data_IF_672241301815
#
_entry.id   IF_672241301815
#
_cell.length_a   1.000
_cell.length_b   1.000
_cell.length_c   1.000
_cell.angle_alpha   90.00
_cell.angle_beta   90.00
_cell.angle_gamma   90.00
#
_symmetry.space_group_name_H-M   'P 1'
#
loop_
_entity.id
_entity.type
_entity.pdbx_description
1 polymer ?
#
# COMPACT_ATOMS: atom_id res chain seq x y z
N UNK A 1 19.29 -1.86 -32.88
CA UNK A 1 19.94 -1.48 -34.71
C UNK A 1 20.86 -2.23 -34.79
N UNK A 2 20.46 -3.03 -35.91
CA UNK A 2 21.49 -4.23 -36.81
C UNK A 2 21.87 -3.26 -37.59
N UNK A 3 23.91 -3.91 -37.52
CA UNK A 3 24.68 -3.39 -38.72
C UNK A 3 24.32 -4.63 -39.73
N UNK A 4 24.49 -3.67 -40.64
CA UNK A 4 24.56 -4.00 -41.90
C UNK A 4 25.68 -4.68 -42.48
N UNK A 5 26.01 -6.32 -42.60
CA UNK A 5 26.44 -6.85 -43.36
C UNK A 5 27.67 -6.06 -44.68
N UNK A 6 28.92 -6.09 -44.10
CA UNK A 6 30.08 -5.25 -45.09
C UNK A 6 30.15 -6.37 -46.68
N UNK A 7 29.62 -7.63 -46.69
CA UNK A 7 29.90 -8.62 -47.28
C UNK A 7 29.52 -8.56 -49.17
N UNK A 8 28.70 -7.16 -49.26
CA UNK A 8 28.19 -7.03 -50.82
C UNK A 8 29.43 -5.51 -51.90
N UNK A 9 29.83 -4.97 -51.38
CA UNK A 9 30.49 -4.07 -51.71
C UNK A 9 31.44 -4.32 -52.85
N UNK A 10 32.23 -5.60 -53.42
CA UNK A 10 32.43 -5.71 -54.85
C UNK A 10 31.97 -6.42 -55.70
N UNK A 11 30.74 -5.82 -56.73
CA UNK A 11 30.45 -6.13 -57.87
C UNK A 11 29.82 -5.37 -58.25
N UNK A 12 30.56 -3.80 -59.48
CA UNK A 12 30.07 -3.42 -60.40
C UNK A 12 30.54 -2.02 -60.81
N UNK A 13 32.10 -2.35 -61.39
CA UNK A 13 32.48 -0.95 -61.66
C UNK A 13 32.46 -1.49 -63.54
N UNK A 14 31.64 -1.15 -64.38
CA UNK A 14 31.54 -0.83 -65.60
C UNK A 14 29.98 -0.40 -65.96
N UNK A 15 29.76 0.64 -65.84
CA UNK A 15 28.32 1.42 -66.28
C UNK A 15 28.98 3.21 -66.32
N UNK A 16 29.53 3.18 -66.82
CA UNK A 16 29.96 4.99 -67.14
C UNK A 16 29.19 5.35 -68.39
N UNK A 17 27.48 5.59 -68.01
CA UNK A 17 26.65 5.76 -69.06
C UNK A 17 25.47 6.52 -68.75
N UNK A 18 25.77 8.01 -68.68
CA UNK A 18 24.41 8.80 -68.75
C UNK A 18 22.75 8.59 -67.63
N UNK A 19 23.17 7.67 -66.82
CA UNK A 19 22.56 7.97 -65.34
C UNK A 19 22.72 9.28 -64.11
N UNK A 20 23.77 9.74 -64.50
CA UNK A 20 24.38 10.64 -63.53
C UNK A 20 23.80 11.86 -62.98
N UNK A 21 23.49 12.10 -63.97
CA UNK A 21 22.37 13.89 -63.48
C UNK A 21 21.09 13.34 -63.37
N UNK A 22 20.24 12.94 -63.89
CA UNK A 22 18.46 12.60 -63.81
C UNK A 22 18.25 12.02 -62.23
N UNK A 23 18.95 10.87 -62.18
CA UNK A 23 19.19 9.97 -60.92
C UNK A 23 19.49 11.21 -59.42
N UNK A 24 20.47 11.65 -59.84
CA UNK A 24 20.92 12.53 -59.27
C UNK A 24 19.83 13.44 -58.20
N UNK A 25 18.96 14.37 -59.81
CA UNK A 25 18.47 15.13 -59.52
C UNK A 25 17.21 14.29 -58.61
N UNK A 26 16.85 13.47 -59.43
CA UNK A 26 15.40 12.72 -58.80
C UNK A 26 15.56 12.72 -57.31
N UNK A 27 16.60 12.05 -56.78
CA UNK A 27 17.05 11.67 -55.46
C UNK A 27 16.83 12.85 -54.87
N UNK A 28 17.46 14.03 -55.09
CA UNK A 28 17.77 15.61 -54.51
C UNK A 28 15.99 16.00 -54.49
N UNK A 29 15.11 15.84 -55.65
CA UNK A 29 13.72 16.08 -55.49
C UNK A 29 12.84 15.63 -54.33
N UNK A 30 13.30 13.97 -54.65
CA UNK A 30 12.84 13.21 -53.29
C UNK A 30 13.03 13.39 -51.96
N UNK A 31 14.26 13.47 -51.52
CA UNK A 31 14.40 14.20 -50.25
C UNK A 31 13.85 15.60 -50.34
N UNK A 32 13.97 16.52 -51.02
CA UNK A 32 13.44 17.97 -50.24
C UNK A 32 12.21 17.55 -50.24
N UNK A 33 11.21 17.03 -51.46
CA UNK A 33 9.58 16.70 -51.24
C UNK A 33 9.47 15.67 -49.77
N UNK A 34 10.38 14.93 -49.35
CA UNK A 34 10.71 14.15 -48.05
C UNK A 34 10.42 14.91 -46.74
N UNK A 35 11.70 16.38 -46.68
CA UNK A 35 11.88 16.93 -45.67
C UNK A 35 10.90 18.03 -46.14
N UNK A 36 10.12 18.53 -46.71
CA UNK A 36 8.95 19.07 -47.18
C UNK A 36 7.68 18.99 -46.66
N UNK A 37 7.66 17.69 -46.46
CA UNK A 37 6.21 16.95 -45.78
C UNK A 37 6.36 16.65 -44.37
N UNK A 38 7.78 16.30 -44.15
CA UNK A 38 8.30 16.29 -42.75
C UNK A 38 7.86 17.52 -41.96
N UNK A 39 8.71 18.43 -42.51
CA UNK A 39 8.46 19.75 -41.77
C UNK A 39 6.99 20.61 -41.83
N UNK A 40 5.97 19.93 -43.42
CA UNK A 40 4.77 19.84 -43.23
C UNK A 40 4.13 19.71 -41.97
N UNK A 41 4.39 18.27 -41.53
CA UNK A 41 3.55 17.62 -40.62
C UNK A 41 4.01 18.58 -39.05
N UNK A 42 5.31 18.44 -39.02
CA UNK A 42 5.71 18.68 -37.78
C UNK A 42 5.90 19.79 -37.01
N UNK A 43 5.85 21.06 -38.27
CA UNK A 43 5.63 22.41 -37.86
C UNK A 43 4.56 23.34 -37.21
N UNK A 44 2.90 22.07 -37.59
CA UNK A 44 1.94 22.84 -36.93
C UNK A 44 1.73 21.96 -35.50
N UNK A 45 2.33 20.83 -35.31
CA UNK A 45 2.88 20.43 -33.99
C UNK A 45 3.23 20.77 -32.99
N UNK A 46 4.46 21.38 -33.72
CA UNK A 46 5.51 22.28 -32.90
C UNK A 46 4.83 23.60 -32.65
N UNK A 47 4.01 24.47 -33.46
CA UNK A 47 3.09 25.25 -33.32
C UNK A 47 2.53 25.01 -32.00
N UNK A 48 1.24 24.00 -31.87
CA UNK A 48 0.46 23.47 -31.49
C UNK A 48 0.71 23.52 -29.59
N UNK A 49 1.96 22.97 -29.77
CA UNK A 49 2.86 22.51 -28.35
C UNK A 49 3.24 23.63 -27.78
N UNK A 50 3.99 24.72 -28.61
CA UNK A 50 4.40 26.05 -28.11
C UNK A 50 3.06 27.06 -27.64
N UNK A 51 2.04 26.84 -28.60
CA UNK A 51 0.75 28.05 -28.13
C UNK A 51 0.31 27.00 -26.71
N UNK A 52 0.36 26.18 -26.50
CA UNK A 52 -0.45 25.19 -25.61
C UNK A 52 0.62 25.45 -24.27
N UNK A 53 1.99 25.21 -24.65
CA UNK A 53 2.87 25.99 -23.82
C UNK A 53 2.99 27.40 -23.01
N UNK A 54 2.21 27.93 -23.76
CA UNK A 54 2.67 29.31 -23.61
C UNK A 54 0.97 29.73 -22.68
N UNK A 55 0.26 29.03 -23.33
CA UNK A 55 -1.13 29.53 -22.61
C UNK A 55 -1.16 28.80 -21.19
N UNK A 56 -0.45 27.36 -21.21
CA UNK A 56 -0.33 27.20 -19.38
C UNK A 56 0.62 27.89 -18.81
N UNK A 57 1.34 28.71 -19.29
CA UNK A 57 2.38 29.93 -18.93
C UNK A 57 1.94 30.46 -18.50
N UNK A 58 1.14 31.57 -19.36
CA UNK A 58 0.12 32.35 -18.86
C UNK A 58 -0.91 32.32 -17.97
N UNK A 59 -1.64 31.40 -18.21
CA UNK A 59 -2.47 30.93 -17.40
C UNK A 59 -2.10 30.90 -15.53
N UNK A 60 -0.87 29.84 -15.69
CA UNK A 60 -0.42 30.15 -14.28
C UNK A 60 0.02 31.15 -14.02
N UNK A 61 0.82 32.19 -14.67
CA UNK A 61 1.16 33.69 -14.43
C UNK A 61 -0.24 34.75 -13.80
N UNK A 62 -1.23 34.54 -14.83
CA UNK A 62 -2.82 34.93 -14.29
C UNK A 62 -3.31 34.48 -13.06
N UNK A 63 -2.79 33.38 -12.53
CA UNK A 63 -3.67 32.32 -11.61
C UNK A 63 -2.92 32.54 -10.32
N UNK A 64 -1.57 32.77 -10.30
CA UNK A 64 -0.64 32.90 -9.24
C UNK A 64 -1.30 33.87 -8.02
N UNK A 65 -1.43 35.34 -8.70
CA UNK A 65 -2.09 35.91 -7.04
C UNK A 65 -3.21 35.02 -6.79
N UNK A 66 -3.96 33.89 -6.97
CA UNK A 66 -5.09 33.72 -6.20
C UNK A 66 -5.01 31.93 -5.75
N UNK A 67 -3.85 31.54 -6.52
CA UNK A 67 -3.22 30.48 -5.84
C UNK A 67 -2.33 30.35 -4.96
N UNK A 68 -1.16 31.48 -4.83
CA UNK A 68 -0.24 31.49 -3.76
C UNK A 68 -0.79 31.47 -2.29
N UNK A 69 -2.40 32.31 -2.29
CA UNK A 69 -3.26 32.43 -0.89
C UNK A 69 -4.23 31.19 -0.71
N UNK A 70 -4.35 30.50 -1.78
CA UNK A 70 -4.80 29.31 -1.64
C UNK A 70 -4.26 28.20 -1.38
N UNK A 71 -3.11 28.00 -1.60
CA UNK A 71 -2.00 26.90 -1.11
C UNK A 71 -1.48 27.66 0.39
N UNK A 72 -1.75 28.43 0.73
CA UNK A 72 -1.11 29.43 2.06
C UNK A 72 -2.18 28.75 2.43
N UNK A 73 -3.85 29.15 2.48
CA UNK A 73 -4.76 28.52 3.34
C UNK A 73 -4.88 27.46 3.36
N UNK A 74 -4.39 26.63 2.23
CA UNK A 74 -4.62 25.04 2.19
C UNK A 74 -2.94 24.47 3.26
N UNK A 75 -2.28 25.27 3.06
CA UNK A 75 -0.90 24.12 4.27
C UNK A 75 -1.84 24.56 5.65
N UNK A 76 -2.19 25.84 6.09
CA UNK A 76 -2.64 26.05 7.62
C UNK A 76 -3.62 25.44 7.97
N UNK A 77 -4.95 25.04 6.61
CA UNK A 77 -5.59 24.10 6.78
C UNK A 77 -5.39 22.28 7.58
N UNK A 78 -4.41 21.97 6.56
CA UNK A 78 -3.72 21.00 6.41
C UNK A 78 -2.85 20.71 7.90
N UNK A 79 -2.04 21.81 7.85
CA UNK A 79 -1.36 22.28 9.41
C UNK A 79 -2.35 21.96 11.06
N UNK A 80 -3.16 22.60 10.66
CA UNK A 80 -4.37 22.44 11.84
C UNK A 80 -5.25 21.20 11.70
N UNK A 81 -5.89 20.03 10.58
CA UNK A 81 -6.34 18.96 10.78
C UNK A 81 -5.30 17.92 11.12
N UNK A 82 -4.06 17.81 10.37
CA UNK A 82 -3.06 17.35 10.68
C UNK A 82 -2.90 17.20 12.25
N UNK A 83 -2.98 18.24 12.88
CA UNK A 83 -2.10 18.22 14.41
C UNK A 83 -3.88 17.92 14.92
N UNK A 84 -5.25 17.48 14.50
CA UNK A 84 -6.11 17.55 14.72
C UNK A 84 -6.47 15.66 15.38
N UNK A 85 -5.74 15.40 13.81
CA UNK A 85 -5.75 13.64 13.31
C UNK A 85 -4.58 12.81 13.80
N UNK A 86 -3.62 13.91 14.66
CA UNK A 86 -2.88 13.41 15.37
C UNK A 86 -2.51 13.22 17.06
N UNK A 87 -3.84 13.97 17.21
CA UNK A 87 -4.15 14.03 18.73
C UNK A 87 -4.96 12.98 18.52
N UNK A 88 -4.46 11.73 19.70
CA UNK A 88 -5.03 10.57 20.42
C UNK A 88 -6.40 11.49 21.17
N UNK A 89 -7.55 11.55 20.90
CA UNK A 89 -8.17 11.93 21.37
C UNK A 89 -8.99 11.38 22.78
N UNK A 90 -8.69 9.86 23.23
CA UNK A 90 -9.00 9.49 24.19
C UNK A 90 -7.78 8.75 25.20
N UNK A 91 -7.66 8.40 25.93
CA UNK A 91 -6.96 7.45 26.29
C UNK A 91 -7.34 6.22 25.90
N UNK A 92 -6.58 5.35 25.12
CA UNK A 92 -6.77 4.79 23.95
C UNK A 92 -6.78 3.22 25.47
N UNK A 93 -7.84 2.51 26.00
CA UNK A 93 -7.62 1.37 26.66
C UNK A 93 -6.87 0.43 26.31
N UNK A 94 -5.86 0.34 26.76
CA UNK A 94 -4.94 -1.33 26.50
C UNK A 94 -5.72 -2.41 25.88
N UNK A 95 -5.46 -2.92 24.76
CA UNK A 95 -5.83 -4.24 24.62
C UNK A 95 -5.52 -5.15 25.55
N UNK A 96 -6.69 -5.95 26.18
CA UNK A 96 -6.46 -6.62 27.56
C UNK A 96 -5.69 -8.01 26.53
N UNK A 97 -5.13 -8.65 27.37
CA UNK A 97 -4.04 -9.92 26.65
C UNK A 97 -4.69 -10.56 26.07
N UNK A 98 -5.72 -11.04 26.61
CA UNK A 98 -6.67 -12.28 25.85
C UNK A 98 -6.99 -12.31 24.05
N UNK A 99 -7.02 -11.02 24.29
CA UNK A 99 -7.40 -10.17 22.51
C UNK A 99 -6.20 -10.30 21.96
N UNK A 100 -5.15 -9.66 22.14
CA UNK A 100 -3.74 -9.75 21.84
C UNK A 100 -3.64 -11.27 21.48
N UNK A 101 -3.39 -12.39 22.39
CA UNK A 101 -3.46 -13.59 22.21
C UNK A 101 -4.11 -14.39 21.66
N UNK A 102 -5.36 -13.99 21.33
CA UNK A 102 -6.34 -14.31 20.65
C UNK A 102 -6.01 -14.26 18.59
N UNK A 103 -5.46 -12.72 18.58
CA UNK A 103 -4.57 -12.40 17.30
C UNK A 103 -3.44 -13.11 16.48
N UNK A 104 -2.38 -13.22 17.68
CA UNK A 104 -0.98 -13.65 17.69
C UNK A 104 -1.98 -15.41 17.32
N UNK A 105 -2.92 -15.81 17.82
CA UNK A 105 -2.70 -17.31 17.88
C UNK A 105 -3.49 -17.44 16.28
N UNK A 106 -4.35 -16.58 16.00
CA UNK A 106 -4.68 -16.33 14.59
C UNK A 106 -3.89 -16.32 13.83
N UNK A 107 -2.52 -15.88 13.58
CA UNK A 107 -1.26 -15.48 12.84
C UNK A 107 -0.71 -16.52 12.90
N UNK A 108 -0.21 -17.43 14.19
CA UNK A 108 0.29 -18.74 14.12
C UNK A 108 -0.56 -19.63 13.30
N UNK A 109 -1.72 -19.82 13.49
CA UNK A 109 -2.49 -21.03 12.77
C UNK A 109 -2.15 -20.43 11.02
N UNK A 110 -2.49 -19.49 10.66
CA UNK A 110 -2.38 -19.19 9.59
C UNK A 110 -0.75 -19.50 8.91
N UNK A 111 0.09 -18.93 9.73
CA UNK A 111 1.68 -19.19 9.25
C UNK A 111 1.83 -20.46 9.17
N UNK A 112 1.67 -21.27 10.17
CA UNK A 112 1.53 -23.00 10.33
C UNK A 112 0.88 -23.59 8.92
N UNK A 113 -0.41 -23.16 8.32
CA UNK A 113 -1.34 -23.36 7.41
C UNK A 113 -0.80 -23.35 5.97
N UNK A 114 0.30 -22.23 5.99
CA UNK A 114 1.32 -21.54 4.90
C UNK A 114 2.43 -22.29 4.85
N UNK A 115 3.17 -22.31 5.61
CA UNK A 115 4.35 -23.37 6.21
C UNK A 115 4.25 -24.59 5.59
N UNK A 116 2.82 -25.54 5.99
CA UNK A 116 2.57 -26.44 5.46
C UNK A 116 2.22 -26.74 4.32
N UNK A 117 2.14 -25.80 3.02
CA UNK A 117 2.06 -25.62 2.06
C UNK A 117 3.36 -25.71 1.43
N UNK A 118 3.62 -26.22 -0.18
CA UNK A 118 4.99 -26.19 -1.05
C UNK A 118 5.79 -24.61 -0.88
N UNK A 119 5.72 -23.67 0.25
CA UNK A 119 6.69 -22.69 0.59
C UNK A 119 7.26 -22.64 1.87
N UNK A 120 7.48 -23.45 2.74
CA UNK A 120 8.18 -23.15 3.94
C UNK A 120 8.67 -21.90 4.40
N UNK A 121 9.59 -21.10 2.97
CA UNK A 121 9.68 -20.07 3.25
C UNK A 121 9.51 -19.06 3.67
N UNK A 122 7.77 -18.97 3.21
CA UNK A 122 6.75 -17.44 3.37
C UNK A 122 6.35 -17.25 4.51
N UNK A 123 6.66 -18.63 5.53
CA UNK A 123 6.18 -18.19 7.03
C UNK A 123 7.83 -17.04 7.83
N UNK A 124 8.61 -17.96 7.55
CA UNK A 124 9.79 -17.75 7.68
C UNK A 124 9.91 -16.29 7.52
N UNK A 125 9.81 -15.33 5.95
CA UNK A 125 10.13 -14.37 5.70
C UNK A 125 9.02 -13.54 5.97
N UNK A 126 7.88 -13.94 6.38
CA UNK A 126 6.66 -13.40 6.75
C UNK A 126 7.08 -12.47 8.36
N UNK A 127 7.79 -13.29 9.08
CA UNK A 127 7.72 -12.83 10.47
C UNK A 127 9.11 -11.87 10.35
N UNK A 128 10.23 -12.72 9.68
CA UNK A 128 11.43 -11.57 9.08
C UNK A 128 10.89 -10.22 8.78
N UNK A 129 9.78 -9.94 7.79
CA UNK A 129 9.28 -8.97 7.59
C UNK A 129 9.18 -7.85 8.74
N UNK A 130 8.78 -8.34 9.99
CA UNK A 130 8.35 -8.01 11.07
C UNK A 130 9.28 -6.98 12.11
N UNK A 131 10.10 -7.74 11.16
CA UNK A 131 11.55 -7.37 12.19
C UNK A 131 12.64 -6.80 11.10
N UNK A 132 11.97 -6.21 9.70
CA UNK A 132 12.70 -5.24 8.83
C UNK A 132 13.29 -6.10 7.65
N UNK A 133 13.49 -7.23 7.58
CA UNK A 133 14.30 -9.00 7.28
C UNK A 133 15.29 -8.91 8.17
N UNK A 134 15.18 -9.13 9.29
CA UNK A 134 16.43 -9.33 10.64
C UNK A 134 15.71 -11.20 10.57
N UNK A 135 16.97 -11.93 10.47
CA UNK A 135 16.70 -13.30 10.70
C UNK A 135 16.18 -13.18 11.93
N UNK A 136 15.39 -14.56 11.91
CA UNK A 136 14.97 -14.70 13.66
C UNK A 136 15.53 -15.06 14.68
N UNK A 137 17.08 -15.85 14.05
CA UNK A 137 17.64 -15.85 15.37
C UNK A 137 18.66 -14.49 15.28
N UNK A 138 18.72 -13.08 14.73
CA UNK A 138 19.42 -12.27 15.13
C UNK A 138 18.34 -11.36 15.97
N UNK A 139 16.95 -11.28 16.34
CA UNK A 139 15.88 -10.60 16.81
C UNK A 139 16.25 -10.95 18.58
N UNK A 140 16.46 -9.95 19.06
CA UNK A 140 16.46 -9.84 20.53
C UNK A 140 15.47 -10.05 21.07
N UNK A 141 15.16 -10.49 22.88
CA UNK A 141 13.88 -10.12 23.37
C UNK A 141 13.36 -8.42 23.37
N UNK A 142 14.31 -7.83 23.50
CA UNK A 142 14.63 -6.10 23.55
C UNK A 142 13.24 -5.93 22.53
N UNK A 143 14.01 -5.97 21.23
CA UNK A 143 13.32 -6.03 20.13
C UNK A 143 11.94 -6.27 19.91
N UNK A 144 11.60 -7.92 20.31
CA UNK A 144 10.13 -8.12 20.80
C UNK A 144 9.37 -7.13 21.40
N UNK A 145 9.70 -7.18 22.94
CA UNK A 145 9.11 -6.44 23.87
C UNK A 145 8.73 -5.12 22.59
N UNK A 146 9.29 -4.07 22.30
CA UNK A 146 9.20 -2.89 21.68
C UNK A 146 8.20 -3.47 20.42
N UNK A 147 8.57 -4.16 19.46
CA UNK A 147 7.47 -4.49 18.66
C UNK A 147 6.52 -5.13 18.86
N UNK A 148 5.68 -5.67 20.24
CA UNK A 148 4.63 -6.05 21.00
C UNK A 148 4.11 -4.62 21.76
N UNK A 149 4.59 -3.26 22.02
CA UNK A 149 4.51 -2.95 22.88
C UNK A 149 3.74 -1.90 21.61
N UNK A 150 4.34 -1.58 20.49
CA UNK A 150 3.85 -0.92 19.15
C UNK A 150 2.60 -1.45 18.74
N UNK A 151 2.34 -2.50 18.96
CA UNK A 151 1.59 -3.37 17.94
C UNK A 151 0.44 -3.41 18.70
N UNK A 152 0.10 -3.81 19.84
CA UNK A 152 -1.08 -3.92 20.74
C UNK A 152 -0.98 -2.25 22.00
N UNK A 153 0.12 -1.69 22.29
CA UNK A 153 -0.12 -0.89 22.97
C UNK A 153 -0.33 1.15 22.35
N UNK A 154 0.51 0.85 21.02
CA UNK A 154 0.89 2.11 20.77
C UNK A 154 1.94 2.67 21.29
N UNK A 155 2.97 2.26 21.69
CA UNK A 155 3.74 3.11 22.31
C UNK A 155 5.10 2.09 22.40
N UNK A 156 6.24 3.33 22.71
CA UNK A 156 7.71 2.30 22.69
C UNK A 156 7.30 1.59 24.32
N UNK A 157 7.90 0.82 24.77
CA UNK A 157 8.04 -0.25 25.38
C UNK A 157 8.20 0.59 26.98
N UNK A 158 9.33 1.52 26.70
CA UNK A 158 9.87 2.29 28.11
C UNK A 158 9.17 3.13 28.14
N UNK A 159 7.98 3.71 27.37
CA UNK A 159 7.30 4.79 27.18
C UNK A 159 6.11 4.33 27.70
N UNK A 160 5.66 3.00 28.23
CA UNK A 160 4.35 3.04 28.62
C UNK A 160 4.25 3.07 30.46
N UNK A 161 2.78 3.72 30.38
CA UNK A 161 2.52 4.59 31.52
C UNK A 161 2.77 3.73 33.13
N UNK A 162 2.03 2.48 32.80
CA UNK A 162 1.94 1.67 34.10
C UNK A 162 2.85 0.54 33.69
N UNK A 163 2.96 -0.06 34.94
CA UNK A 163 3.56 -1.93 35.30
C UNK A 163 3.00 -2.54 34.72
N UNK A 164 1.33 -2.51 34.92
CA UNK A 164 0.25 -3.00 34.13
C UNK A 164 0.10 -3.28 32.66
N UNK A 165 0.73 -2.27 31.60
CA UNK A 165 0.85 -2.23 30.76
C UNK A 165 2.05 -3.40 30.21
N UNK A 166 3.50 -2.97 31.28
CA UNK A 166 4.44 -3.70 30.92
C UNK A 166 4.38 -4.80 31.05
N UNK A 167 3.91 -5.61 31.91
CA UNK A 167 3.65 -6.62 32.02
C UNK A 167 2.82 -7.66 31.39
N UNK A 168 1.54 -7.11 30.69
CA UNK A 168 0.63 -7.75 29.59
C UNK A 168 2.19 -7.79 28.73
N UNK A 169 2.10 -6.22 27.51
CA UNK A 169 3.36 -6.75 26.78
C UNK A 169 4.57 -8.00 27.08
N UNK A 170 4.93 -8.47 28.37
CA UNK A 170 6.32 -9.06 28.47
C UNK A 170 5.86 -10.61 28.44
N UNK A 171 3.91 -10.56 29.26
CA UNK A 171 3.45 -11.59 29.20
C UNK A 171 3.50 -12.14 27.27
N UNK A 172 2.82 -11.62 26.50
CA UNK A 172 2.31 -11.48 25.46
C UNK A 172 3.79 -11.57 24.53
N UNK A 173 4.82 -11.36 25.00
CA UNK A 173 5.69 -11.16 24.26
C UNK A 173 6.62 -12.75 24.12
N UNK A 174 6.68 -13.54 25.77
CA UNK A 174 6.36 -14.67 26.21
C UNK A 174 6.14 -15.69 25.50
N UNK A 175 4.37 -15.75 25.47
CA UNK A 175 3.50 -16.53 24.47
C UNK A 175 4.22 -16.55 22.99
N UNK A 176 4.07 -14.96 22.39
CA UNK A 176 5.02 -15.28 21.61
C UNK A 176 5.32 -16.13 20.44
N UNK A 177 6.83 -15.95 21.77
CA UNK A 177 8.08 -17.11 21.80
C UNK A 177 7.65 -18.67 21.56
N UNK A 178 6.46 -18.73 22.49
CA UNK A 178 6.12 -20.19 22.47
C UNK A 178 4.99 -20.64 21.05
N UNK A 179 4.38 -19.36 20.90
CA UNK A 179 3.86 -19.68 19.32
C UNK A 179 4.93 -19.52 18.39
N UNK A 180 6.37 -19.31 18.24
CA UNK A 180 6.74 -19.35 17.51
C UNK A 180 7.77 -20.29 17.60
N UNK A 181 7.93 -21.17 18.37
CA UNK A 181 8.55 -22.98 18.73
C UNK A 181 8.04 -23.90 18.19
N UNK A 182 6.53 -23.92 17.01
CA UNK A 182 5.99 -24.65 16.83
C UNK A 182 6.85 -25.18 15.38
N UNK A 183 7.22 -26.77 15.46
CA UNK A 183 7.79 -27.13 14.75
C UNK A 183 7.80 -27.03 13.42
N UNK A 184 6.60 -26.69 12.52
CA UNK A 184 6.33 -26.08 11.56
C UNK A 184 7.01 -24.16 11.37
N UNK A 185 7.37 -23.84 12.15
CA UNK A 185 7.70 -22.97 12.56
C UNK A 185 9.03 -22.51 12.41
N UNK A 186 9.88 -22.12 13.64
CA UNK A 186 11.28 -21.91 14.19
C UNK A 186 11.38 -23.40 14.60
N UNK A 187 10.66 -23.96 14.72
CA UNK A 187 11.11 -25.10 16.10
C UNK A 187 11.25 -25.12 17.55
N UNK A 188 11.18 -26.40 17.72
CA UNK A 188 10.94 -26.18 19.52
C UNK A 188 11.96 -25.49 20.84
N UNK A 189 13.10 -25.45 19.65
CA UNK A 189 14.62 -24.67 20.59
C UNK A 189 14.79 -23.13 19.77
N UNK A 190 13.86 -22.91 19.38
CA UNK A 190 13.59 -21.34 19.03
C UNK A 190 13.14 -20.48 20.51
N UNK A 191 14.39 -19.53 20.77
CA UNK A 191 14.50 -18.28 21.68
C UNK A 191 14.46 -17.09 21.07
N UNK A 192 13.85 -16.18 21.89
CA UNK A 192 14.70 -14.83 21.18
C UNK A 192 16.13 -14.95 21.62
N UNK A 193 16.94 -13.85 21.30
CA UNK A 193 18.41 -13.92 21.81
C UNK A 193 18.43 -12.79 23.09
N UNK A 194 19.27 -13.37 24.47
CA UNK A 194 19.29 -12.83 25.25
C UNK A 194 20.05 -11.53 25.43
N UNK A 195 20.08 -10.49 25.59
CA UNK A 195 21.26 -9.68 25.27
C UNK A 195 22.66 -9.90 26.35
N UNK A 196 22.35 -10.58 27.23
CA UNK A 196 23.68 -10.95 28.22
C UNK A 196 24.34 -11.00 27.29
N UNK A 197 24.67 -12.52 26.14
CA UNK A 197 25.63 -12.93 25.42
C UNK A 197 26.14 -11.89 24.41
N UNK A 198 25.20 -10.38 24.14
CA UNK A 198 26.06 -9.23 23.17
C UNK A 198 27.28 -8.60 24.55
N UNK A 199 26.99 -8.27 25.85
CA UNK A 199 28.14 -7.65 26.52
C UNK A 199 29.12 -8.17 26.78
N UNK A 200 28.96 -9.40 26.49
CA UNK A 200 30.35 -10.69 27.16
C UNK A 200 30.94 -11.01 25.16
N UNK A 201 29.99 -10.89 23.89
CA UNK A 201 31.24 -10.57 23.22
C UNK A 201 31.32 -9.02 22.39
N UNK A 202 30.98 -8.15 23.00
CA UNK A 202 30.79 -7.07 22.45
C UNK A 202 32.22 -6.28 23.17
N UNK A 203 32.56 -6.92 24.58
CA UNK A 203 33.70 -6.64 25.40
C UNK A 203 34.74 -7.38 24.74
N UNK A 204 34.82 -8.50 24.07
CA UNK A 204 35.67 -8.90 23.37
C UNK A 204 36.16 -8.11 22.38
N UNK A 205 35.15 -7.99 21.25
CA UNK A 205 35.50 -6.82 20.36
C UNK A 205 35.95 -5.49 20.19
N UNK A 206 35.47 -5.22 21.44
CA UNK A 206 35.70 -3.48 21.69
C UNK A 206 37.29 -3.42 21.46
N UNK A 207 37.69 -4.55 22.33
CA UNK A 207 39.46 -4.66 22.57
C UNK A 207 40.48 -4.39 20.92
N UNK A 208 39.52 -3.87 19.61
CA UNK A 208 39.71 -4.62 18.18
C UNK A 208 39.23 -3.15 17.77
N UNK A 209 39.05 -1.80 18.04
CA UNK A 209 38.75 -1.00 17.19
C UNK A 209 37.22 -0.49 16.58
N UNK A 210 37.02 0.85 17.04
CA UNK A 210 35.73 2.15 16.73
C UNK A 210 34.60 1.25 15.47
N UNK A 211 33.99 0.01 16.32
CA UNK A 211 32.86 -0.24 16.27
C UNK A 211 31.67 -0.03 16.90
N UNK A 212 31.40 1.25 16.81
CA UNK A 212 29.58 1.88 17.80
C UNK A 212 28.54 0.85 17.26
N UNK A 213 28.64 0.00 18.86
CA UNK A 213 27.62 -0.93 18.65
C UNK A 213 26.24 -0.38 17.93
N UNK A 214 25.84 -0.65 16.79
CA UNK A 214 24.43 -0.51 16.41
C UNK A 214 23.54 -1.36 16.80
N UNK A 215 22.97 -1.35 17.82
CA UNK A 215 21.74 -1.91 18.27
C UNK A 215 20.64 -1.95 17.43
N UNK A 216 20.39 -3.42 17.11
CA UNK A 216 19.78 -3.43 15.99
C UNK A 216 18.71 -2.82 15.78
N UNK A 217 18.20 -1.48 14.98
CA UNK A 217 17.51 -0.66 14.70
C UNK A 217 16.29 -1.22 14.05
N UNK A 218 15.31 -1.77 15.18
CA UNK A 218 14.50 -2.75 15.03
C UNK A 218 13.41 -2.32 14.17
N UNK A 219 13.01 -1.13 14.08
CA UNK A 219 13.13 -0.43 13.69
C UNK A 219 13.92 1.02 13.12
N UNK A 220 14.20 1.32 11.91
CA UNK A 220 14.82 2.69 12.08
C UNK A 220 14.95 3.83 12.99
N UNK A 221 15.76 4.53 13.72
CA UNK A 221 15.63 5.35 14.16
C UNK A 221 14.80 6.57 13.44
N UNK A 222 13.44 6.98 14.08
CA UNK A 222 12.37 7.48 13.51
C UNK A 222 11.41 6.70 13.16
N UNK A 223 11.12 5.30 13.01
CA UNK A 223 10.31 4.63 12.70
C UNK A 223 9.75 4.43 13.90
N UNK A 224 9.24 5.45 14.97
CA UNK A 224 7.97 5.09 15.94
C UNK A 224 6.79 5.00 15.50
N UNK A 225 5.79 4.14 15.17
CA UNK A 225 4.38 4.48 14.95
C UNK A 225 3.94 5.30 15.74
N UNK A 226 4.35 5.77 16.86
CA UNK A 226 3.63 7.02 17.69
C UNK A 226 4.67 8.37 17.78
N UNK A 227 5.97 8.38 16.93
CA UNK A 227 6.72 9.32 16.72
C UNK A 227 6.29 10.34 16.25
N UNK A 228 6.84 11.29 15.86
CA UNK A 228 7.02 12.33 15.26
C UNK A 228 7.18 11.41 13.28
N UNK A 229 5.82 11.50 12.52
CA UNK A 229 6.18 10.49 11.47
C UNK A 229 6.21 11.89 10.64
N UNK A 230 7.31 11.79 9.57
CA UNK A 230 7.90 12.96 8.82
C UNK A 230 6.94 12.79 7.86
N UNK A 231 5.97 13.66 7.87
CA UNK A 231 4.74 13.90 6.89
C UNK A 231 5.17 15.19 6.47
N UNK A 232 5.67 14.52 5.25
CA UNK A 232 5.82 15.80 4.03
C UNK A 232 4.33 16.46 3.74
N UNK A 233 4.54 18.00 3.71
CA UNK A 233 3.02 18.32 3.21
C UNK A 233 3.48 18.40 1.94
N UNK A 234 2.67 18.14 0.51
CA UNK A 234 2.28 18.19 -0.80
C UNK A 234 1.31 19.57 -1.09
N UNK A 235 1.90 20.32 -2.12
CA UNK A 235 1.50 21.72 -2.11
C UNK A 235 -0.09 21.28 -2.72
N UNK A 236 -0.97 22.16 -2.70
CA UNK A 236 -2.44 22.01 -2.94
C UNK A 236 -2.88 21.27 -4.74
N UNK A 237 -1.64 21.90 -5.26
CA UNK A 237 -1.28 21.05 -7.11
C UNK A 237 -1.55 19.56 -6.96
N UNK A 238 -0.68 19.01 -6.28
CA UNK A 238 -0.40 17.85 -6.08
C UNK A 238 -1.57 17.25 -5.68
N UNK A 239 -2.23 17.74 -4.74
CA UNK A 239 -3.60 16.94 -4.46
C UNK A 239 -4.47 16.87 -5.37
N UNK A 240 -4.68 18.23 -5.95
CA UNK A 240 -5.25 18.52 -7.14
C UNK A 240 -5.24 17.43 -8.28
N UNK A 241 -3.79 17.04 -8.94
CA UNK A 241 -3.33 16.14 -9.53
C UNK A 241 -3.61 15.21 -9.68
N UNK A 242 -3.74 14.51 -8.14
CA UNK A 242 -4.13 13.16 -7.80
C UNK A 242 -5.43 13.15 -8.03
N UNK A 243 -6.12 14.15 -7.26
CA UNK A 243 -7.87 13.65 -7.49
C UNK A 243 -8.40 13.84 -9.02
N UNK A 244 -7.98 14.55 -10.10
CA UNK A 244 -7.94 14.56 -11.53
C UNK A 244 -7.60 13.01 -12.32
N UNK A 245 -5.97 12.87 -11.58
CA UNK A 245 -5.61 11.45 -12.36
C UNK A 245 -6.38 10.47 -11.46
N UNK A 246 -7.01 10.36 -10.50
CA UNK A 246 -7.78 9.10 -10.26
C UNK A 246 -9.68 9.10 -10.35
N UNK A 247 -9.82 10.41 -11.02
CA UNK A 247 -11.27 10.51 -11.61
C UNK A 247 -11.12 9.58 -13.03
N UNK A 248 -9.27 10.07 -13.73
CA UNK A 248 -9.56 9.36 -15.19
C UNK A 248 -9.29 8.02 -14.96
N UNK A 249 -8.29 7.34 -14.21
CA UNK A 249 -8.40 5.93 -13.63
C UNK A 249 -9.34 5.17 -13.57
N UNK A 250 -10.10 6.08 -12.53
CA UNK A 250 -11.68 5.61 -12.15
C UNK A 250 -12.64 5.40 -13.53
N UNK A 251 -12.43 5.95 -14.45
CA UNK A 251 -13.33 5.95 -15.62
C UNK A 251 -12.59 4.78 -16.29
N UNK A 252 -11.09 4.84 -16.53
CA UNK A 252 -10.42 3.54 -17.15
C UNK A 252 -11.30 1.97 -16.67
N UNK A 253 -11.02 2.33 -15.33
CA UNK A 253 -11.52 0.94 -14.39
C UNK A 253 -12.75 0.71 -14.69
N UNK A 254 -14.07 1.18 -14.24
CA UNK A 254 -14.87 1.00 -14.94
C UNK A 254 -14.98 0.35 -16.59
N UNK A 255 -14.53 0.87 -17.70
CA UNK A 255 -13.74 0.01 -18.67
C UNK A 255 -13.81 -1.03 -18.73
N UNK A 256 -13.08 -1.79 -17.47
CA UNK A 256 -12.60 -3.26 -17.15
C UNK A 256 -13.72 -4.10 -16.54
N UNK A 257 -15.05 -3.14 -16.05
CA UNK A 257 -16.21 -3.80 -15.92
C UNK A 257 -16.02 -3.47 -14.04
N UNK A 258 -15.64 -3.01 -13.55
CA UNK A 258 -15.55 -2.52 -12.38
C UNK A 258 -16.36 -0.99 -12.10
N UNK A 259 -17.29 -1.63 -10.97
CA UNK A 259 -18.33 -1.12 -10.74
C UNK A 259 -17.61 0.14 -8.64
N UNK A 260 -17.37 1.09 -8.87
CA UNK A 260 -17.04 1.94 -7.26
C UNK A 260 -18.47 1.59 -6.30
N UNK A 261 -18.46 1.07 -5.26
CA UNK A 261 -19.27 0.82 -4.32
C UNK A 261 -19.10 1.73 -2.86
N UNK A 262 -19.47 2.45 -2.58
CA UNK A 262 -19.39 3.11 -1.14
C UNK A 262 -20.30 2.16 0.24
N UNK A 263 -19.50 2.09 1.01
CA UNK A 263 -20.03 1.24 2.34
C UNK A 263 -20.72 2.58 3.43
N UNK A 264 -21.85 1.69 3.67
CA UNK A 264 -22.71 3.33 4.62
C UNK A 264 -22.42 2.84 6.13
N UNK A 265 -21.98 4.38 6.77
CA UNK A 265 -21.63 3.92 8.72
C UNK A 265 -23.21 3.88 9.00
N UNK A 266 -23.06 2.93 9.76
CA UNK A 266 -24.83 2.60 10.44
C UNK A 266 -24.71 3.26 11.00
N UNK A 267 -24.65 4.24 11.32
CA UNK A 267 -25.05 5.39 12.13
C UNK A 267 -25.71 6.89 11.18
N UNK A 268 -25.78 6.84 10.25
CA UNK A 268 -26.56 7.90 8.97
C UNK A 268 -27.80 7.65 8.77
N UNK A 269 -28.47 6.45 9.50
CA UNK A 269 -29.96 6.24 9.44
C UNK A 269 -30.83 7.10 9.64
N UNK A 270 -30.21 8.05 10.26
CA UNK A 270 -31.02 9.61 10.89
C UNK A 270 -30.56 10.45 10.54
N UNK A 271 -29.44 10.96 9.27
CA UNK A 271 -29.17 11.92 8.37
C UNK A 271 -29.46 12.17 7.07
N UNK A 272 -30.66 11.88 6.83
CA UNK A 272 -31.37 11.96 5.71
C UNK A 272 -31.24 13.20 4.68
N UNK A 273 -30.94 13.97 5.86
CA UNK A 273 -31.00 15.52 4.71
C UNK A 273 -29.78 16.50 4.82
N UNK A 274 -28.58 15.99 5.16
CA UNK A 274 -27.47 16.42 4.87
C UNK A 274 -26.63 15.26 4.43
N UNK A 275 -26.67 15.80 2.38
CA UNK A 275 -25.83 15.57 1.66
C UNK A 275 -24.15 14.96 1.37
N UNK A 276 -24.18 14.58 2.49
CA UNK A 276 -22.82 14.02 2.86
C UNK A 276 -22.21 12.34 2.49
N UNK A 277 -21.31 12.28 1.80
CA UNK A 277 -21.02 11.52 1.11
C UNK A 277 -19.61 10.23 2.16
N UNK A 278 -20.38 10.27 3.18
CA UNK A 278 -19.55 10.14 4.55
C UNK A 278 -19.95 8.68 5.08
N UNK A 279 -19.26 7.76 3.73
CA UNK A 279 -19.11 6.25 3.27
C UNK A 279 -18.26 5.81 4.75
N UNK A 280 -18.01 4.47 5.50
CA UNK A 280 -17.00 3.84 6.04
C UNK A 280 -16.04 3.56 5.11
N UNK A 281 -15.63 3.43 3.93
CA UNK A 281 -14.80 3.26 3.56
C UNK A 281 -14.92 2.80 1.80
N UNK A 282 -14.52 2.97 0.60
CA UNK A 282 -15.13 2.94 -0.74
C UNK A 282 -14.44 1.43 -1.15
N UNK A 283 -15.13 0.77 -2.09
CA UNK A 283 -14.19 -0.42 -2.71
C UNK A 283 -14.80 -0.40 -4.22
N UNK A 284 -14.18 -1.12 -5.21
CA UNK A 284 -14.45 -1.54 -6.24
C UNK A 284 -15.10 -2.81 -6.45
N UNK A 285 -15.81 -3.02 -7.50
CA UNK A 285 -16.15 -4.78 -7.20
C UNK A 285 -16.77 -5.05 -8.94
N UNK A 286 -15.95 -6.09 -9.37
CA UNK A 286 -16.18 -6.72 -10.70
C UNK A 286 -16.73 -8.00 -10.31
N UNK A 287 -17.90 -8.16 -10.71
CA UNK A 287 -18.47 -9.27 -11.01
C UNK A 287 -18.18 -10.50 -11.59
N UNK A 288 -18.21 -12.31 -11.38
CA UNK A 288 -17.73 -13.05 -11.88
C UNK A 288 -18.69 -12.80 -13.47
N UNK A 289 -17.89 -13.94 -14.17
CA UNK A 289 -19.02 -14.07 -15.49
C UNK A 289 -20.21 -14.50 -15.09
N UNK A 290 -21.02 -14.55 -15.52
CA UNK A 290 -22.55 -14.96 -15.29
C UNK A 290 -22.48 -16.37 -15.50
N UNK A 291 -21.67 -16.88 -16.68
CA UNK A 291 -21.36 -18.26 -17.07
C UNK A 291 -20.14 -18.94 -17.02
N UNK A 292 -19.85 -18.98 -15.13
CA UNK A 292 -18.17 -19.01 -15.58
C UNK A 292 -18.30 -20.96 -15.83
N UNK A 293 -16.74 -20.78 -16.45
CA UNK A 293 -16.55 -22.26 -16.75
C UNK A 293 -15.96 -22.89 -15.78
N UNK A 294 -15.07 -22.19 -14.70
CA UNK A 294 -14.78 -22.79 -13.86
C UNK A 294 -14.89 -22.43 -12.30
N UNK A 295 -15.72 -22.98 -11.32
CA UNK A 295 -15.15 -22.66 -9.77
C UNK A 295 -14.55 -22.10 -9.49
N UNK A 296 -13.98 -20.68 -9.14
CA UNK A 296 -12.82 -20.04 -8.73
C UNK A 296 -13.17 -19.49 -7.41
N UNK A 297 -11.86 -18.96 -6.72
CA UNK A 297 -11.73 -18.18 -5.43
C UNK A 297 -12.01 -16.85 -5.98
N UNK A 298 -13.11 -16.35 -5.12
CA UNK A 298 -12.90 -14.42 -5.10
C UNK A 298 -11.76 -13.88 -5.09
N UNK A 299 -11.00 -12.91 -5.39
CA UNK A 299 -10.15 -12.12 -5.48
C UNK A 299 -10.31 -10.95 -4.28
N UNK A 300 -9.59 -10.60 -2.99
CA UNK A 300 -10.03 -9.50 -2.38
C UNK A 300 -8.53 -8.54 -2.56
N UNK A 301 -8.24 -7.68 -3.28
CA UNK A 301 -7.35 -6.66 -3.21
C UNK A 301 -7.25 -5.52 -2.35
N UNK A 302 -6.13 -5.24 -1.13
CA UNK A 302 -5.97 -3.42 -0.54
C UNK A 302 -4.46 -3.30 -1.28
N UNK A 303 -5.12 -1.85 -1.47
CA UNK A 303 -3.70 -1.12 -1.87
C UNK A 303 -2.75 -0.35 -0.93
N UNK A 304 -1.67 -0.32 -1.07
CA UNK A 304 -0.62 0.33 -0.57
C UNK A 304 -0.41 1.39 -0.04
N UNK A 305 -0.12 2.07 0.77
CA UNK A 305 0.31 3.60 0.80
C UNK A 305 0.55 4.33 -0.80
N UNK A 306 0.01 4.96 -1.15
CA UNK A 306 0.10 5.96 -2.30
C UNK A 306 -1.27 6.92 -2.68
N UNK A 307 -1.19 6.51 -4.24
CA UNK A 307 -2.22 6.89 -4.54
C UNK A 307 -3.45 6.64 -5.07
N UNK A 308 -3.57 5.50 -4.04
CA UNK A 308 -4.84 4.19 -4.06
C UNK A 308 -4.72 3.45 -5.81
N UNK A 309 -6.29 2.84 -5.56
CA UNK A 309 -6.18 2.28 -6.68
C UNK A 309 -5.98 2.31 -7.79
N UNK A 310 -5.92 3.63 -8.27
CA UNK A 310 -5.19 4.32 -9.51
C UNK A 310 -4.28 4.30 -9.86
N UNK A 311 -3.22 3.45 -9.26
CA UNK A 311 -1.75 2.96 -9.80
C UNK A 311 -1.98 1.50 -9.78
N UNK A 312 -2.74 0.88 -9.78
CA UNK A 312 -3.25 -0.57 -9.60
C UNK A 312 -3.81 -0.82 -11.29
N UNK A 313 -4.04 0.04 -11.81
CA UNK A 313 -4.74 -0.58 -13.31
C UNK A 313 -4.33 -0.91 -14.14
N UNK A 314 -3.22 -1.39 -14.07
CA UNK A 314 -2.49 -2.43 -15.12
C UNK A 314 -2.42 -3.19 -14.37
N UNK A 315 -2.18 -4.21 -13.28
CA UNK A 315 -2.40 -5.06 -12.36
C UNK A 315 -4.06 -5.14 -12.32
N UNK A 316 -4.67 -4.62 -11.97
CA UNK A 316 -6.26 -4.78 -12.10
C UNK A 316 -6.94 -5.86 -13.48
N UNK A 317 -6.11 -4.74 -14.48
CA UNK A 317 -6.57 -5.25 -16.37
C UNK A 317 -5.88 -6.86 -16.11
N UNK A 318 -4.68 -7.18 -15.60
CA UNK A 318 -4.32 -8.27 -16.06
C UNK A 318 -4.79 -9.32 -14.95
N UNK A 319 -5.39 -8.95 -13.96
CA UNK A 319 -6.10 -10.11 -13.09
C UNK A 319 -7.32 -10.08 -14.02
N UNK A 320 -8.08 -9.07 -14.03
CA UNK A 320 -9.48 -9.15 -14.97
C UNK A 320 -9.44 -10.20 -16.07
N UNK A 321 -8.41 -10.42 -16.31
CA UNK A 321 -8.12 -11.10 -17.80
C UNK A 321 -7.82 -12.13 -17.64
N UNK A 322 -6.77 -12.58 -16.39
CA UNK A 322 -6.24 -13.85 -16.24
C UNK A 322 -7.79 -14.78 -15.15
N UNK A 323 -8.36 -13.59 -14.76
CA UNK A 323 -9.60 -14.53 -13.95
C UNK A 323 -11.14 -14.14 -14.01
N UNK A 324 -10.86 -14.15 -15.43
CA UNK A 324 -12.25 -13.99 -16.04
C UNK A 324 -13.53 -14.38 -14.97
N UNK A 325 -13.57 -15.81 -14.14
CA UNK A 325 -14.60 -16.49 -13.91
C UNK A 325 -14.50 -16.08 -12.43
N UNK A 326 -13.65 -15.03 -11.89
CA UNK A 326 -13.08 -15.00 -10.25
C UNK A 326 -14.23 -13.37 -10.48
N UNK A 327 -15.28 -13.22 -9.26
CA UNK A 327 -15.50 -11.91 -8.78
C UNK A 327 -14.19 -11.05 -7.91
N UNK A 328 -13.83 -9.59 -7.85
CA UNK A 328 -12.91 -9.23 -7.13
C UNK A 328 -13.17 -7.77 -6.76
N UNK A 329 -12.43 -7.51 -5.51
CA UNK A 329 -13.49 -6.77 -4.65
C UNK A 329 -11.76 -5.76 -4.74
N UNK A 330 -11.47 -4.72 -4.89
CA UNK A 330 -10.43 -3.61 -4.59
C UNK A 330 -11.06 -2.41 -3.67
N UNK A 331 -10.33 -2.82 -2.28
CA UNK A 331 -10.67 -2.30 -1.26
C UNK A 331 -9.59 -0.75 -1.15
N UNK A 332 -10.53 0.38 -0.91
CA UNK A 332 -9.88 1.40 -0.84
C UNK A 332 -9.78 2.11 0.57
N UNK A 333 -8.66 1.46 1.29
CA UNK A 333 -8.39 2.21 2.85
C UNK A 333 -8.41 3.43 2.83
N UNK A 334 -9.47 3.47 3.98
CA UNK A 334 -9.27 4.98 4.59
C UNK A 334 -7.93 5.56 5.01
N UNK A 335 -7.96 7.09 4.62
CA UNK A 335 -6.40 7.68 5.48
C UNK A 335 -5.03 6.85 4.43
N UNK A 336 -5.04 5.55 4.18
CA UNK A 336 -3.80 4.59 3.82
C UNK A 336 -3.70 5.58 1.97
N UNK A 337 -4.61 5.83 1.06
CA UNK A 337 -4.81 6.62 0.00
C UNK A 337 -4.05 8.07 0.24
N UNK A 338 -3.64 8.36 -0.58
CA UNK A 338 -3.28 10.09 -0.42
C UNK A 338 -4.38 10.73 -0.98
N UNK A 339 -5.58 10.57 -0.34
CA UNK A 339 -6.68 11.18 -1.14
C UNK A 339 -7.57 12.15 0.06
N UNK A 340 -7.64 13.17 -1.27
CA UNK A 340 -8.74 14.35 -0.67
C UNK A 340 -8.68 14.89 0.93
N UNK A 341 -7.69 15.32 1.28
CA UNK A 341 -7.01 15.66 2.93
C UNK A 341 -8.13 16.35 3.58
N UNK A 342 -9.19 17.05 2.49
CA UNK A 342 -10.27 17.91 2.87
C UNK A 342 -11.48 16.70 2.77
N UNK A 343 -11.81 15.66 2.91
CA UNK A 343 -12.55 14.95 3.21
C UNK A 343 -12.65 14.83 4.58
N UNK A 344 -13.54 15.24 5.30
CA UNK A 344 -13.78 14.52 6.49
C UNK A 344 -14.22 12.89 6.39
N UNK A 345 -13.20 12.58 6.30
CA UNK A 345 -13.46 10.92 6.81
C UNK A 345 -13.94 10.74 8.35
N UNK A 346 -15.30 10.48 8.51
CA UNK A 346 -15.72 9.98 9.93
C UNK A 346 -14.87 8.78 10.20
N UNK A 347 -13.69 8.95 10.63
CA UNK A 347 -12.61 8.02 11.56
C UNK A 347 -13.95 6.96 11.70
N UNK A 348 -13.69 5.76 11.42
CA UNK A 348 -14.23 4.73 12.03
C UNK A 348 -13.95 4.85 13.70
N UNK A 349 -14.71 5.42 14.96
CA UNK A 349 -14.41 5.62 16.36
C UNK A 349 -13.78 4.71 16.76
N UNK A 350 -12.85 4.54 17.36
CA UNK A 350 -12.14 3.52 17.24
C UNK A 350 -12.16 1.86 17.61
N UNK A 351 -13.15 1.81 18.01
CA UNK A 351 -14.35 0.54 18.78
C UNK A 351 -14.94 -0.19 17.70
N UNK A 352 -15.41 0.78 15.95
CA UNK A 352 -16.14 -0.22 15.12
C UNK A 352 -15.11 -0.40 13.73
N UNK A 353 -13.92 -0.38 13.98
CA UNK A 353 -13.08 -0.39 12.92
C UNK A 353 -13.05 -0.88 11.46
N UNK A 354 -12.25 -0.41 10.81
CA UNK A 354 -12.34 -1.15 8.98
C UNK A 354 -13.09 -2.64 9.05
N UNK A 355 -12.75 -3.40 10.03
CA UNK A 355 -13.13 -4.76 9.42
C UNK A 355 -14.64 -5.48 9.50
N UNK A 356 -15.17 -4.69 11.02
CA UNK A 356 -17.08 -5.05 10.77
C UNK A 356 -17.35 -4.52 9.27
N UNK A 357 -17.35 -3.44 8.67
CA UNK A 357 -17.66 -3.02 7.90
C UNK A 357 -17.41 -3.97 6.50
N UNK A 358 -15.77 -3.98 6.56
CA UNK A 358 -15.29 -4.45 5.29
C UNK A 358 -16.16 -6.37 5.46
N UNK A 359 -16.16 -6.84 6.36
CA UNK A 359 -16.80 -7.96 6.39
C UNK A 359 -18.32 -8.22 5.93
N UNK A 360 -18.75 -7.43 6.42
CA UNK A 360 -20.32 -7.05 6.54
C UNK A 360 -20.47 -7.10 4.51
N UNK A 361 -19.89 -6.17 3.88
CA UNK A 361 -19.59 -5.69 2.67
C UNK A 361 -19.07 -7.05 1.61
N UNK A 362 -18.20 -7.94 2.13
CA UNK A 362 -17.37 -9.12 1.56
C UNK A 362 -18.79 -10.63 1.62
N UNK A 363 -19.95 -10.27 3.12
CA UNK A 363 -20.65 -10.89 2.84
C UNK A 363 -21.99 -10.75 1.89
N UNK A 364 -22.56 -9.34 1.67
CA UNK A 364 -23.03 -9.01 0.76
C UNK A 364 -22.92 -9.26 -0.63
N UNK A 365 -21.46 -9.45 -0.82
CA UNK A 365 -20.73 -9.54 -2.49
C UNK A 365 -20.45 -11.32 -2.46
N UNK A 366 -21.07 -12.57 -1.51
CA UNK A 366 -20.49 -13.53 -1.22
C UNK A 366 -19.38 -13.83 -0.72
N UNK A 367 -18.46 -13.09 -1.00
CA UNK A 367 -17.06 -13.27 -0.45
C UNK A 367 -16.34 -14.25 1.01
N UNK A 368 -17.20 -13.70 1.71
CA UNK A 368 -17.49 -14.16 2.85
C UNK A 368 -18.64 -15.39 3.07
N UNK A 369 -19.05 -16.43 2.90
CA UNK A 369 -20.19 -17.66 3.99
C UNK A 369 -20.95 -16.37 4.67
N UNK A 370 -22.05 -16.28 3.59
CA UNK A 370 -23.07 -15.54 4.88
C UNK A 370 -23.78 -16.77 6.24
N UNK A 371 -22.94 -16.14 7.60
CA UNK A 371 -22.37 -16.78 8.09
C UNK A 371 -23.34 -16.76 9.66
N UNK A 372 -24.26 -17.68 9.68
CA UNK A 372 -24.14 -18.09 11.43
C UNK A 372 -23.33 -18.04 12.31
N UNK A 373 -22.45 -17.51 11.66
CA UNK A 373 -20.72 -17.22 12.35
C UNK A 373 -20.17 -16.53 12.77
N UNK A 374 -20.89 -15.41 12.27
CA UNK A 374 -21.16 -13.93 13.41
C UNK A 374 -21.63 -14.13 14.58
N UNK A 375 -22.74 -15.32 14.89
CA UNK A 375 -23.04 -15.99 16.35
C UNK A 375 -22.14 -16.10 16.57
N UNK A 376 -20.60 -16.86 15.81
CA UNK A 376 -19.82 -17.71 16.46
C UNK A 376 -18.82 -16.90 16.73
N UNK A 377 -18.29 -15.85 16.29
CA UNK A 377 -17.98 -14.68 17.48
C UNK A 377 -18.32 -14.05 18.64
N UNK A 378 -19.33 -13.15 18.40
CA UNK A 378 -20.25 -13.40 19.93
C UNK A 378 -20.31 -14.33 20.72
N UNK A 379 -20.95 -14.93 20.40
CA UNK A 379 -20.93 -16.17 21.40
C UNK A 379 -19.56 -16.84 21.62
N UNK A 380 -18.19 -16.85 21.00
CA UNK A 380 -16.86 -17.48 21.37
C UNK A 380 -16.61 -16.10 22.67
N UNK A 381 -16.99 -14.70 22.25
CA UNK A 381 -16.74 -13.94 23.08
C UNK A 381 -17.78 -13.81 24.22
N UNK A 382 -19.26 -14.15 23.87
CA UNK A 382 -19.95 -13.99 25.55
C UNK A 382 -19.86 -15.75 26.29
N UNK A 383 -18.82 -16.66 25.60
CA UNK A 383 -18.43 -18.05 26.40
C UNK A 383 -16.99 -17.59 26.77
N UNK A 384 -16.16 -16.77 26.96
CA UNK A 384 -15.11 -16.44 27.76
C UNK A 384 -13.80 -16.67 26.59
N UNK A 385 -13.82 -16.98 25.35
CA UNK A 385 -12.67 -17.79 24.79
C UNK A 385 -12.60 -18.89 24.61
N UNK A 386 -13.47 -19.49 25.47
CA UNK A 386 -13.91 -21.11 25.86
C UNK A 386 -14.58 -21.61 24.51
N UNK A 387 -13.79 -23.21 23.77
CA UNK A 387 -14.43 -23.51 22.34
C UNK A 387 -15.85 -24.07 23.16
N UNK A 388 -16.33 -24.50 22.21
CA UNK A 388 -17.80 -25.66 23.09
C UNK A 388 -16.84 -26.72 22.84
N UNK A 389 -17.39 -27.79 24.02
CA UNK A 389 -16.40 -29.14 24.13
C UNK A 389 -16.76 -30.21 22.66
#
# INVERSE_FOLDING_TARGET
VVDPDPALASASASGKGGSGLLQAMHRQCARLRFSAGVLGFFFPWVGTMAVAGASVACACVALFPVWVPAEVGFYLYLREKRRRLLRVSEPFDPMEKDECMHHLTCIQRSLVNLSARSHPEISTQFFEDWFKGSSATDITRDDALQWMSQSFMFRDFEALATERERRIVQEVTTDLEGILQHDRLYGADYSYRAEEEEEEEEEEKISGGKSRGMRLEVLKPGFNICGDFDTVHYPFSVYMGIYVFKKVAGMLIRNLGFEQHSWPTHQSRDAEEGGGDGGAFTYWYREAAKEPRRRTSPIVFFHGIGTGISSYGVLLKALSSAYPDSSIMVVELPLVAMERPWVETRTATAGEGLCAPLAAAMRERGFLPRSDAAEDWEAWRARGGKRPA
#
